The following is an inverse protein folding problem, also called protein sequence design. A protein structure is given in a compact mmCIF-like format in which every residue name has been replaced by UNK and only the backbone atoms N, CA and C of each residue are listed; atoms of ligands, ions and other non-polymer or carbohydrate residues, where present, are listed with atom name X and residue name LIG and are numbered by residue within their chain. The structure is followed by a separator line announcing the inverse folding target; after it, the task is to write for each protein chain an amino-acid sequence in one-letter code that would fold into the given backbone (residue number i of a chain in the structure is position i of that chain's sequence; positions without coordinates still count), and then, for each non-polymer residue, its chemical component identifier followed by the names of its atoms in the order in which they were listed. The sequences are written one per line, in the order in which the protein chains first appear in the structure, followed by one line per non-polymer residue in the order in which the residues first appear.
data_IF_322276627345
#
_entry.id   IF_322276627345
#
_cell.length_a   1.000
_cell.length_b   1.000
_cell.length_c   1.000
_cell.angle_alpha   90.00
_cell.angle_beta   90.00
_cell.angle_gamma   90.00
#
_symmetry.space_group_name_H-M   'P 1'
#
loop_
_entity.id
_entity.type
_entity.pdbx_description
1 polymer ?
#
# COMPACT_ATOMS: atom_id res chain seq x y z
N UNK A 1 -11.11 2.87 20.51
CA UNK A 1 -10.44 3.25 20.16
C UNK A 1 -11.30 3.99 18.45
N UNK A 2 -11.80 5.60 18.35
CA UNK A 2 -12.18 5.56 16.80
C UNK A 2 -10.69 5.93 15.98
N UNK A 3 -10.99 5.28 14.82
CA UNK A 3 -10.65 5.09 13.80
C UNK A 3 -10.44 6.92 13.07
N UNK A 4 -9.08 6.97 12.96
CA UNK A 4 -8.66 8.27 12.39
C UNK A 4 -8.67 8.13 10.90
N UNK A 5 -9.68 8.98 10.23
CA UNK A 5 -9.84 9.26 9.00
C UNK A 5 -9.38 10.19 8.88
N UNK A 6 -8.96 10.20 7.40
CA UNK A 6 -8.68 12.38 6.95
C UNK A 6 -9.50 12.00 5.42
N UNK A 7 -10.48 13.21 5.03
CA UNK A 7 -10.72 13.46 4.25
C UNK A 7 -9.81 13.21 2.96
N UNK A 8 -10.03 13.20 1.93
CA UNK A 8 -9.01 13.08 0.62
C UNK A 8 -9.30 14.28 -0.41
N UNK A 9 -8.48 15.03 -0.71
CA UNK A 9 -8.67 16.40 -1.89
C UNK A 9 -8.21 15.47 -3.21
N UNK A 10 -8.27 15.76 -4.36
CA UNK A 10 -7.49 15.39 -5.36
C UNK A 10 -6.17 15.50 -5.75
N UNK A 11 -5.56 16.50 -4.64
CA UNK A 11 -4.28 17.08 -4.45
C UNK A 11 -3.55 15.60 -3.72
N UNK A 12 -3.99 15.31 -2.36
CA UNK A 12 -3.81 14.10 -1.89
C UNK A 12 -3.83 12.82 -2.36
N UNK A 13 -4.78 12.55 -3.39
CA UNK A 13 -4.81 11.32 -4.24
C UNK A 13 -3.79 11.21 -5.44
N UNK A 14 -3.35 12.49 -5.82
CA UNK A 14 -2.31 12.48 -7.12
C UNK A 14 -0.93 12.39 -5.90
N UNK A 15 -0.69 13.13 -5.32
CA UNK A 15 0.71 12.85 -4.44
C UNK A 15 0.56 11.11 -3.94
N UNK A 16 -0.46 10.84 -3.47
CA UNK A 16 -0.72 9.42 -2.26
C UNK A 16 0.21 8.55 -3.91
N UNK A 17 -0.42 8.74 -5.43
CA UNK A 17 -0.48 7.67 -6.33
C UNK A 17 1.42 7.94 -6.85
N UNK A 18 1.83 9.10 -6.54
CA UNK A 18 3.12 9.33 -7.14
C UNK A 18 3.94 8.70 -5.96
N UNK A 19 3.70 9.14 -4.61
CA UNK A 19 4.39 7.97 -3.47
C UNK A 19 4.52 6.51 -3.93
N UNK A 20 3.45 6.00 -4.42
CA UNK A 20 3.12 4.72 -4.35
C UNK A 20 3.99 4.00 -5.74
N UNK A 21 4.15 4.80 -6.39
CA UNK A 21 4.94 4.83 -8.05
C UNK A 21 6.18 4.66 -7.78
N UNK A 22 6.78 5.87 -7.12
CA UNK A 22 8.24 6.05 -6.66
C UNK A 22 8.40 4.64 -6.02
N UNK A 23 7.64 4.47 -4.79
CA UNK A 23 8.52 3.59 -4.23
C UNK A 23 8.31 2.32 -4.20
N UNK A 24 7.35 1.98 -5.27
CA UNK A 24 7.56 0.25 -6.05
C UNK A 24 8.97 0.02 -6.83
N UNK A 25 8.95 1.57 -7.75
CA UNK A 25 9.69 1.53 -8.75
C UNK A 25 11.32 1.45 -7.76
N UNK A 26 11.39 2.23 -7.06
CA UNK A 26 12.90 2.04 -6.12
C UNK A 26 12.64 0.84 -5.32
N UNK A 27 11.78 0.48 -5.02
CA UNK A 27 12.12 -1.02 -4.09
C UNK A 27 12.62 -2.36 -5.17
N UNK A 28 12.25 -1.89 -6.31
CA UNK A 28 12.18 -2.84 -7.71
C UNK A 28 13.72 -2.74 -8.41
N UNK A 29 14.06 -1.38 -8.31
CA UNK A 29 15.61 -1.32 -8.22
C UNK A 29 16.79 -1.52 -7.31
N UNK A 30 16.42 -1.93 -5.85
CA UNK A 30 17.36 -2.82 -5.27
C UNK A 30 16.92 -3.70 -4.59
N UNK A 31 15.83 -4.58 -4.95
CA UNK A 31 15.62 -5.72 -4.47
C UNK A 31 16.95 -6.40 -4.15
N UNK A 32 17.94 -6.90 -4.92
CA UNK A 32 18.77 -7.65 -5.18
C UNK A 32 20.00 -6.99 -3.88
N UNK A 33 20.59 -6.04 -3.97
CA UNK A 33 21.03 -5.37 -3.10
C UNK A 33 20.83 -5.38 -1.99
N UNK A 34 20.22 -4.19 -1.82
CA UNK A 34 19.27 -4.09 -0.77
C UNK A 34 17.57 -4.47 -0.22
N UNK A 35 17.99 -5.65 0.25
CA UNK A 35 16.71 -6.50 0.23
C UNK A 35 15.61 -6.03 1.32
N UNK A 36 15.95 -5.94 2.40
CA UNK A 36 14.89 -5.68 3.81
C UNK A 36 14.99 -3.87 3.39
N UNK A 37 15.58 -2.96 2.58
CA UNK A 37 14.99 -1.79 2.51
C UNK A 37 14.21 -2.08 1.43
N UNK A 38 14.64 -2.63 0.14
CA UNK A 38 13.21 -3.09 -0.95
C UNK A 38 11.81 -3.43 0.22
N UNK A 39 12.05 -4.59 0.85
CA UNK A 39 10.80 -4.69 1.72
C UNK A 39 10.23 -4.20 2.05
N UNK A 40 10.94 -2.66 2.85
CA UNK A 40 10.21 -1.79 3.58
C UNK A 40 9.61 -0.43 2.48
N UNK A 41 10.28 -0.33 1.41
CA UNK A 41 9.50 0.41 -0.05
C UNK A 41 8.44 -0.18 -0.49
N UNK A 42 8.45 -1.63 -0.55
CA UNK A 42 6.96 -2.30 -0.82
C UNK A 42 6.02 -2.06 0.00
N UNK A 43 6.48 -1.76 1.43
CA UNK A 43 5.00 -1.60 2.57
C UNK A 43 4.77 -0.34 2.37
N UNK A 44 5.64 0.63 1.96
CA UNK A 44 5.20 1.87 1.86
C UNK A 44 4.51 2.50 0.21
N UNK A 45 5.00 1.54 -0.16
CA UNK A 45 4.11 1.78 -1.63
C UNK A 45 2.79 0.73 -1.71
N UNK A 46 2.53 -0.03 -1.06
CA UNK A 46 1.18 -0.88 -0.68
C UNK A 46 0.20 0.78 0.52
N UNK A 47 0.91 1.17 1.46
CA UNK A 47 0.03 1.81 2.24
C UNK A 47 -0.63 2.99 1.41
N UNK A 48 0.68 3.78 0.52
CA UNK A 48 0.04 4.74 -0.34
C UNK A 48 -1.12 4.46 -1.60
N UNK A 49 -0.85 2.96 -2.38
CA UNK A 49 -1.58 2.83 -2.56
C UNK A 49 -2.91 2.54 -2.40
N UNK A 50 -3.27 2.08 -1.32
CA UNK A 50 -4.32 2.06 -0.40
C UNK A 50 -4.75 3.44 0.25
N UNK A 51 -4.37 4.25 -0.15
CA UNK A 51 -4.95 5.34 0.21
C UNK A 51 -5.62 5.89 -0.93
N UNK A 52 -4.56 5.87 -2.18
CA UNK A 52 -5.29 6.29 -3.31
C UNK A 52 -6.14 5.78 -3.50
N UNK A 53 -7.21 4.66 -3.55
CA UNK A 53 -8.28 3.47 -3.62
C UNK A 53 -8.87 3.91 -3.02
N UNK A 54 -8.86 4.10 -1.32
CA UNK A 54 -9.66 4.72 -0.25
C UNK A 54 -10.20 6.14 -0.39
N UNK A 55 -9.29 6.90 -1.13
CA UNK A 55 -9.33 8.72 -1.84
C UNK A 55 -10.66 8.41 -2.67
N UNK A 56 -9.95 7.22 -3.89
CA UNK A 56 -11.37 7.25 -5.25
C UNK A 56 -12.38 7.11 -4.91
N UNK A 57 -12.62 6.01 -4.10
CA UNK A 57 -13.81 5.60 -3.92
C UNK A 57 -14.87 6.05 -2.54
N UNK A 58 -13.78 6.40 -1.34
CA UNK A 58 -14.57 6.65 -0.29
C UNK A 58 -14.22 8.15 0.15
N UNK A 59 -13.69 8.52 -0.66
CA UNK A 59 -13.37 10.13 -0.41
C UNK A 59 -12.70 10.33 0.94
N UNK A 60 -12.01 9.15 1.56
CA UNK A 60 -11.16 9.39 2.83
C UNK A 60 -10.21 8.50 2.79
N UNK A 61 -8.96 8.05 3.58
CA UNK A 61 -8.29 7.48 3.84
C UNK A 61 -7.93 7.43 5.51
N UNK A 62 -7.07 6.23 5.68
CA UNK A 62 -6.96 6.11 7.67
C UNK A 62 -5.53 7.15 7.47
N UNK A 63 -5.30 7.12 8.69
CA UNK A 63 -4.47 8.13 9.45
C UNK A 63 -4.35 7.94 10.62
N UNK A 64 -2.91 7.39 11.03
CA UNK A 64 -2.23 7.20 12.34
C UNK A 64 -1.19 5.47 11.95
N UNK A 65 -0.69 5.23 13.12
CA UNK A 65 -0.17 4.09 13.32
C UNK A 65 -0.54 2.47 13.21
N UNK A 66 -2.02 3.19 13.53
CA UNK A 66 -2.82 1.89 13.45
C UNK A 66 -3.30 1.41 11.97
N UNK A 67 -2.60 0.36 11.67
CA UNK A 67 -3.04 0.26 10.37
C UNK A 67 -3.76 -1.08 10.03
N UNK A 68 -4.98 -1.24 10.75
CA UNK A 68 -5.38 -2.30 10.79
C UNK A 68 -7.03 -1.49 10.16
N UNK A 69 -7.09 -0.13 10.57
CA UNK A 69 -7.86 0.51 9.82
C UNK A 69 -8.05 0.81 8.18
N UNK A 70 -6.73 0.79 7.58
CA UNK A 70 -6.14 1.12 6.28
C UNK A 70 -6.74 -0.12 5.75
N UNK A 71 -6.62 -1.53 6.52
CA UNK A 71 -7.33 -2.45 5.68
C UNK A 71 -8.75 -2.72 5.55
N UNK A 72 -9.60 -2.38 6.67
CA UNK A 72 -10.86 -1.97 6.79
C UNK A 72 -11.38 -1.09 5.58
N UNK A 73 -11.16 0.07 5.39
CA UNK A 73 -11.26 0.76 4.63
C UNK A 73 -10.86 -0.33 2.99
N UNK A 74 -9.82 -0.15 2.87
CA UNK A 74 -9.63 -1.33 1.36
C UNK A 74 -11.04 -1.68 1.04
N UNK A 75 -10.87 -2.77 2.21
CA UNK A 75 -11.53 -3.85 1.92
C UNK A 75 -13.29 -3.34 1.40
N UNK A 76 -14.00 -2.21 2.13
CA UNK A 76 -14.80 -1.41 1.91
C UNK A 76 -14.61 -0.95 0.72
N UNK A 77 -13.64 -0.36 -0.24
CA UNK A 77 -13.30 0.36 -1.37
C UNK A 77 -13.16 -0.56 -2.39
N UNK A 78 -12.41 -1.57 -2.52
CA UNK A 78 -12.17 -2.54 -2.98
C UNK A 78 -11.77 -4.06 -2.77
N UNK A 79 -12.89 -4.96 -2.62
CA UNK A 79 -12.89 -6.03 -2.22
C UNK A 79 -11.88 -7.30 -2.40
N UNK A 80 -11.18 -7.88 -1.89
CA UNK A 80 -9.99 -8.86 -2.16
C UNK A 80 -8.78 -8.51 -2.00
N UNK A 81 -8.32 -7.02 -2.16
CA UNK A 81 -7.52 -6.55 -2.54
C UNK A 81 -6.99 -6.03 -1.04
N UNK A 82 -7.49 -6.56 -0.28
CA UNK A 82 -7.10 -6.07 1.61
C UNK A 82 -6.06 -7.10 1.96
N UNK A 83 -6.49 -8.21 1.51
CA UNK A 83 -5.42 -9.22 1.38
C UNK A 83 -3.93 -9.12 1.40
N UNK A 84 -3.67 -8.14 0.17
CA UNK A 84 -2.37 -7.62 -0.32
C UNK A 84 -1.75 -6.65 0.83
N UNK A 85 -2.55 -5.85 1.02
CA UNK A 85 -1.93 -4.91 1.90
C UNK A 85 -2.01 -5.57 3.71
N UNK A 86 -2.91 -6.19 4.24
CA UNK A 86 -2.47 -7.05 5.30
C UNK A 86 -1.29 -7.90 5.20
N UNK A 87 -1.00 -8.27 4.07
CA UNK A 87 0.16 -9.14 3.52
C UNK A 87 1.89 -8.38 4.20
N UNK A 88 1.39 -7.19 3.59
CA UNK A 88 2.51 -5.94 3.74
C UNK A 88 2.64 -5.43 5.39
N UNK A 89 1.49 -5.21 5.17
CA UNK A 89 2.09 -5.17 7.08
C UNK A 89 2.50 -5.67 8.02
N UNK A 90 2.16 -7.06 7.49
CA UNK A 90 2.56 -8.25 8.71
C UNK A 90 4.42 -8.36 8.04
N UNK A 91 4.80 -7.95 7.40
CA UNK A 91 6.47 -7.45 6.60
C UNK A 91 7.07 -6.67 7.80
N UNK A 92 6.23 -5.42 7.71
CA UNK A 92 6.64 -4.51 8.54
C UNK A 92 6.97 -4.41 9.49
N UNK A 93 5.88 -5.43 10.65
CA UNK A 93 6.36 -5.41 11.90
C UNK A 93 7.42 -6.83 12.50
N UNK A 94 7.49 -7.07 11.14
CA UNK A 94 8.93 -8.56 11.37
C UNK A 94 10.09 -8.10 10.90
N UNK A 95 10.44 -7.21 9.99
CA UNK A 95 11.29 -6.69 8.98
C UNK A 95 11.74 -5.26 10.03
N UNK A 96 10.99 -4.77 10.94
CA UNK A 96 11.47 -3.19 11.50
C UNK A 96 12.10 -3.90 13.14
N UNK A 97 11.30 -5.19 13.23
CA UNK A 97 11.98 -5.24 15.31
C UNK A 97 12.92 -6.69 15.25
N UNK A 98 12.60 -7.22 13.58
CA UNK A 98 13.91 -8.80 14.00
C UNK A 98 15.43 -8.28 13.41
N UNK A 99 16.16 -8.78 13.62
CA UNK A 99 17.57 -8.98 12.88
C UNK A 99 17.38 -10.05 11.89
N UNK A 100 16.73 -10.51 11.66
CA UNK A 100 16.65 -11.41 10.53
C UNK A 100 15.75 -11.06 9.33
N UNK A 101 16.66 -11.40 8.42
CA UNK A 101 16.31 -10.65 6.79
C UNK A 101 15.42 -11.67 6.19
N UNK A 102 14.21 -11.17 5.76
CA UNK A 102 13.16 -11.82 4.95
C UNK A 102 13.63 -12.76 4.27
N UNK A 103 13.10 -14.05 4.27
CA UNK A 103 13.71 -15.18 3.52
C UNK A 103 12.54 -14.52 2.13
N UNK A 104 13.30 -15.28 0.84
CA UNK A 104 13.20 -15.24 -0.74
C UNK A 104 11.46 -15.28 -0.95
N UNK A 105 10.99 -16.33 -0.44
CA UNK A 105 9.17 -16.37 -0.73
C UNK A 105 8.67 -15.46 0.32
N UNK A 106 8.70 -14.40 1.42
CA UNK A 106 8.45 -13.46 1.86
C UNK A 106 8.78 -12.34 0.82
N UNK A 107 10.35 -12.14 0.00
CA UNK A 107 10.10 -10.94 -0.62
C UNK A 107 9.45 -11.12 -1.51
N UNK A 108 9.39 -12.51 -2.44
CA UNK A 108 8.68 -12.59 -3.52
C UNK A 108 7.04 -12.51 -3.28
N UNK A 109 6.50 -12.88 -2.05
CA UNK A 109 5.58 -12.23 -1.27
C UNK A 109 5.10 -10.53 -1.43
N UNK A 110 5.77 -10.57 -0.93
CA UNK A 110 5.45 -8.95 -0.37
C UNK A 110 5.35 -8.04 -1.68
N UNK A 111 6.85 -8.36 -2.33
CA UNK A 111 6.79 -7.86 -4.42
C UNK A 111 5.16 -8.04 -4.97
N UNK A 112 4.60 -9.07 -5.20
CA UNK A 112 3.49 -9.38 -5.54
C UNK A 112 2.71 -8.17 -5.30
N UNK A 113 2.01 -8.21 -3.85
CA UNK A 113 1.48 -7.91 -3.06
C UNK A 113 1.51 -6.22 -3.28
N UNK A 114 2.58 -5.24 -3.52
CA UNK A 114 2.55 -3.88 -3.62
C UNK A 114 2.28 -4.02 -4.64
N UNK A 115 3.23 -4.83 -5.96
CA UNK A 115 2.63 -4.46 -7.60
C UNK A 115 0.80 -4.36 -7.51
N UNK A 116 0.10 -5.63 -7.30
CA UNK A 116 -1.13 -5.26 -7.13
C UNK A 116 -2.06 -4.37 -6.79
N UNK A 117 -1.24 -3.79 -5.87
CA UNK A 117 -1.89 -2.48 -4.65
C UNK A 117 -1.87 -1.28 -5.72
N UNK A 118 -0.40 -0.99 -6.83
CA UNK A 118 -0.05 0.00 -7.17
C UNK A 118 -0.95 -0.07 -8.17
N UNK A 119 -0.41 -1.01 -8.81
CA UNK A 119 -1.77 -1.43 -10.11
C UNK A 119 -3.03 -1.17 -9.98
N UNK A 120 -4.01 -1.51 -8.96
CA UNK A 120 -5.55 -1.15 -8.51
C UNK A 120 -5.17 0.39 -8.41
N UNK A 121 -4.06 1.15 -7.44
CA UNK A 121 -4.30 2.55 -7.20
C UNK A 121 -4.06 3.45 -8.69
N UNK A 122 -3.33 2.80 -9.63
CA UNK A 122 -3.67 3.54 -11.61
C UNK A 122 -4.56 3.55 -12.10
N UNK A 123 -5.03 2.17 -11.80
CA UNK A 123 -6.68 2.36 -12.48
C UNK A 123 -7.55 3.19 -11.78
N UNK A 124 -7.37 3.14 -10.57
CA UNK A 124 -8.57 4.07 -10.08
C UNK A 124 -8.48 5.63 -10.14
N UNK A 125 -7.20 5.79 -10.79
CA UNK A 125 -6.89 7.45 -10.63
C UNK A 125 -6.76 7.72 -11.85
N UNK A 126 -7.55 6.96 -13.20
CA UNK A 126 -8.14 7.15 -14.72
C UNK A 126 -9.49 7.83 -13.97
N UNK A 127 -9.23 9.05 -14.49
CA UNK A 127 -10.72 9.36 -14.86
C UNK A 127 -11.82 8.67 -15.87
N UNK A 128 -13.10 8.22 -15.14
CA UNK A 128 -14.36 7.35 -15.49
C UNK A 128 -14.22 5.53 -15.02
N UNK A 129 -13.16 5.19 -14.73
CA UNK A 129 -13.19 4.32 -13.91
C UNK A 129 -14.17 3.55 -12.44
N UNK A 130 -15.23 4.41 -12.85
CA UNK A 130 -16.56 3.55 -12.15
C UNK A 130 -16.62 2.37 -12.53
N UNK A 131 -16.24 1.28 -11.40
CA UNK A 131 -17.28 0.07 -12.10
C UNK A 131 -18.72 0.20 -11.60
N UNK A 132 -19.26 -0.25 -12.58
CA UNK A 132 -20.51 -0.25 -12.34
C UNK A 132 -21.15 -1.72 -11.84
#
# INVERSE_FOLDING_TARGET
MTGRTKACSETIRLGRLKNATEFLDAALYIEDEMPDASMNLFVLAGIAAADVICCARLGKYAVGENHNEAVSLLAQSEPKTEKHLRALLNVKSKVAYTHRSATTDKRKKARRAAEVLVEAARRTSIPGSRRD
#
